data_IF_277949800298
#
_entry.id   IF_277949800298
#
_cell.length_a   1.000
_cell.length_b   1.000
_cell.length_c   1.000
_cell.angle_alpha   90.00
_cell.angle_beta   90.00
_cell.angle_gamma   90.00
#
_symmetry.space_group_name_H-M   'P 1'
#
loop_
_entity.id
_entity.type
_entity.pdbx_description
1 polymer ?
#
# COMPACT_ATOMS: atom_id res chain seq x y z
N UNK A 1 -13.74 63.02 -97.37
CA UNK A 1 -13.74 61.97 -96.14
C UNK A 1 -12.70 62.21 -95.52
N UNK A 2 -12.40 63.41 -94.43
CA UNK A 2 -11.07 63.48 -93.61
C UNK A 2 -11.18 63.98 -92.09
N UNK A 3 -12.63 64.02 -91.72
CA UNK A 3 -12.79 64.30 -90.30
C UNK A 3 -12.91 63.30 -89.46
N UNK A 4 -12.45 62.52 -89.26
CA UNK A 4 -12.46 60.90 -88.81
C UNK A 4 -11.33 60.39 -88.14
N UNK A 5 -10.20 61.12 -89.07
CA UNK A 5 -8.43 60.74 -88.44
C UNK A 5 -8.23 62.02 -87.50
N UNK A 6 -8.12 61.63 -86.43
CA UNK A 6 -7.65 62.56 -85.12
C UNK A 6 -5.93 63.20 -85.70
N UNK A 7 -5.57 64.68 -85.87
CA UNK A 7 -4.48 64.94 -86.17
C UNK A 7 -3.12 64.29 -85.35
N UNK A 8 -2.48 64.17 -86.54
CA UNK A 8 -1.24 63.17 -86.30
C UNK A 8 -0.34 63.35 -84.92
N UNK A 9 -0.91 64.71 -84.25
CA UNK A 9 0.08 65.37 -82.82
C UNK A 9 -1.01 65.20 -82.35
N UNK A 10 -2.63 65.18 -81.79
CA UNK A 10 -3.00 64.30 -80.71
C UNK A 10 -2.83 63.00 -80.77
N UNK A 11 -2.73 62.19 -81.72
CA UNK A 11 -2.06 60.66 -81.76
C UNK A 11 -1.12 60.52 -80.59
N UNK A 12 0.03 61.42 -81.11
CA UNK A 12 1.33 60.90 -80.23
C UNK A 12 1.17 61.75 -79.53
N UNK A 13 0.79 62.66 -78.39
CA UNK A 13 0.36 63.15 -77.15
C UNK A 13 -0.58 62.63 -76.50
N UNK A 14 -1.28 61.43 -76.87
CA UNK A 14 -1.91 60.88 -76.11
C UNK A 14 -1.60 59.84 -76.26
N UNK A 15 -0.21 59.35 -76.79
CA UNK A 15 0.40 57.50 -76.55
C UNK A 15 1.37 58.00 -76.06
N UNK A 16 1.95 59.43 -76.28
CA UNK A 16 3.17 59.75 -74.87
C UNK A 16 2.54 59.82 -73.61
N UNK A 17 1.37 60.37 -73.53
CA UNK A 17 0.90 60.55 -72.01
C UNK A 17 -0.16 58.93 -71.87
N UNK A 18 -0.35 58.12 -72.64
CA UNK A 18 -0.85 56.31 -72.51
C UNK A 18 0.55 55.98 -71.88
N UNK A 19 1.78 55.79 -72.52
CA UNK A 19 3.04 55.20 -72.02
C UNK A 19 3.74 55.98 -71.31
N UNK A 20 3.86 56.81 -70.59
CA UNK A 20 3.87 57.77 -69.79
C UNK A 20 2.81 57.28 -68.16
N UNK A 21 1.83 57.07 -68.50
CA UNK A 21 0.70 56.85 -67.37
C UNK A 21 0.91 55.28 -66.97
N UNK A 22 1.38 54.17 -68.27
CA UNK A 22 1.54 52.68 -68.06
C UNK A 22 2.84 52.58 -67.48
N UNK A 23 3.60 53.13 -68.10
CA UNK A 23 4.81 53.31 -67.11
C UNK A 23 5.14 53.81 -65.30
N UNK A 24 3.89 54.91 -65.12
CA UNK A 24 4.09 54.85 -63.73
C UNK A 24 3.13 53.62 -63.00
N UNK A 25 2.03 53.14 -63.72
CA UNK A 25 1.64 52.20 -63.09
C UNK A 25 2.41 50.84 -63.00
N UNK A 26 3.06 50.69 -63.92
CA UNK A 26 4.23 49.49 -63.70
C UNK A 26 5.26 49.64 -63.14
N UNK A 27 5.58 50.57 -63.08
CA UNK A 27 6.83 50.56 -62.00
C UNK A 27 5.69 50.75 -60.18
N UNK A 28 5.03 51.37 -60.17
CA UNK A 28 4.31 52.25 -59.17
C UNK A 28 3.42 50.69 -58.25
N UNK A 29 2.58 50.34 -59.43
CA UNK A 29 0.92 49.41 -59.17
C UNK A 29 1.65 47.80 -59.09
N UNK A 30 2.69 47.87 -59.79
CA UNK A 30 2.94 46.26 -59.86
C UNK A 30 3.67 45.26 -58.64
N UNK A 31 4.56 46.30 -57.97
CA UNK A 31 5.09 46.32 -57.32
C UNK A 31 4.37 45.72 -55.87
N UNK A 32 3.10 46.56 -54.86
CA UNK A 32 2.42 46.28 -54.31
C UNK A 32 1.56 45.02 -54.48
N UNK A 33 1.18 45.05 -55.59
CA UNK A 33 0.40 44.24 -56.31
C UNK A 33 1.08 42.36 -55.58
N UNK A 34 2.45 42.35 -56.01
CA UNK A 34 2.66 41.49 -55.87
C UNK A 34 3.60 41.06 -54.61
N UNK A 35 3.30 41.90 -54.11
CA UNK A 35 3.93 41.97 -52.31
C UNK A 35 2.60 41.55 -51.50
N UNK A 36 1.01 42.11 -52.04
CA UNK A 36 0.23 41.46 -51.30
C UNK A 36 0.38 40.51 -51.43
N UNK A 37 0.04 39.79 -52.60
CA UNK A 37 -0.38 38.33 -53.10
C UNK A 37 1.19 37.59 -52.34
N UNK A 38 1.89 37.85 -52.38
CA UNK A 38 3.20 37.17 -51.90
C UNK A 38 2.70 36.97 -50.03
N UNK A 39 2.38 38.07 -49.94
CA UNK A 39 2.29 38.11 -48.18
C UNK A 39 0.69 37.20 -47.75
N UNK A 40 0.18 37.33 -48.67
CA UNK A 40 -1.11 36.43 -48.67
C UNK A 40 -1.09 34.98 -48.87
N UNK A 41 -0.01 34.30 -49.71
CA UNK A 41 0.28 33.23 -49.83
C UNK A 41 1.14 32.32 -48.70
N UNK A 42 2.01 33.47 -48.24
CA UNK A 42 2.88 33.00 -47.10
C UNK A 42 2.10 33.38 -45.35
N UNK A 43 1.32 33.94 -45.40
CA UNK A 43 0.28 33.38 -44.35
C UNK A 43 -0.48 32.61 -44.27
N UNK A 44 -1.12 32.63 -45.77
CA UNK A 44 -1.57 30.87 -45.95
C UNK A 44 -0.92 29.89 -45.68
N UNK A 45 0.28 29.35 -46.16
CA UNK A 45 1.14 28.48 -46.26
C UNK A 45 1.53 28.63 -44.27
N UNK A 46 2.03 29.50 -43.90
CA UNK A 46 2.13 29.68 -42.35
C UNK A 46 1.28 29.19 -41.71
N UNK A 47 -0.20 29.54 -41.72
CA UNK A 47 -1.69 28.86 -41.07
C UNK A 47 -1.60 27.39 -41.49
N UNK A 48 -1.43 27.12 -42.63
CA UNK A 48 -1.61 25.71 -42.91
C UNK A 48 -0.52 24.54 -42.33
N UNK A 49 0.81 25.32 -42.35
CA UNK A 49 2.00 24.40 -41.75
C UNK A 49 1.40 24.30 -40.06
N UNK A 50 1.42 25.30 -39.57
CA UNK A 50 0.83 25.49 -37.89
C UNK A 50 -0.58 24.57 -37.29
N UNK A 51 -1.09 24.50 -38.37
CA UNK A 51 -2.50 23.37 -38.33
C UNK A 51 -2.11 22.30 -38.70
N UNK A 52 -1.06 21.85 -39.49
CA UNK A 52 -0.72 20.40 -39.65
C UNK A 52 0.03 19.89 -38.49
N UNK A 53 1.38 21.00 -37.61
CA UNK A 53 1.79 20.73 -36.69
C UNK A 53 1.19 20.69 -35.52
N UNK A 54 0.45 21.97 -34.84
CA UNK A 54 -1.21 21.49 -33.73
C UNK A 54 -1.90 19.97 -33.92
N UNK A 55 -2.11 19.50 -35.24
CA UNK A 55 -2.77 18.21 -35.29
C UNK A 55 -2.00 17.33 -35.32
N UNK A 56 -0.89 17.42 -35.37
CA UNK A 56 0.67 16.26 -35.36
C UNK A 56 0.70 15.86 -34.40
N UNK A 57 1.17 17.19 -33.56
CA UNK A 57 1.40 17.03 -31.61
C UNK A 57 0.09 16.85 -31.05
N UNK A 58 -0.73 17.11 -31.78
CA UNK A 58 -2.29 16.61 -30.83
C UNK A 58 -2.50 15.44 -30.50
N UNK A 59 -2.25 14.44 -32.60
CA UNK A 59 -2.29 13.09 -32.28
C UNK A 59 -1.29 12.19 -31.35
N UNK A 60 0.33 13.15 -31.11
CA UNK A 60 0.84 12.70 -30.45
C UNK A 60 0.86 12.55 -28.77
N UNK A 61 0.10 13.60 -28.78
CA UNK A 61 0.01 14.05 -27.42
C UNK A 61 -1.20 12.81 -26.68
N UNK A 62 -2.20 12.36 -27.47
CA UNK A 62 -3.36 11.43 -27.55
C UNK A 62 -2.75 10.24 -27.64
N UNK A 63 -1.32 10.07 -28.05
CA UNK A 63 -1.07 8.44 -27.95
C UNK A 63 -0.49 8.49 -26.78
N UNK A 64 0.44 9.12 -26.43
CA UNK A 64 1.19 9.25 -24.55
C UNK A 64 0.21 9.19 -23.97
N UNK A 65 -0.71 10.05 -24.28
CA UNK A 65 -1.81 10.10 -22.83
C UNK A 65 -2.26 8.29 -22.88
N UNK A 66 -3.01 8.04 -24.21
CA UNK A 66 -2.91 6.61 -24.01
C UNK A 66 -2.36 5.35 -23.68
N UNK A 67 -1.21 5.53 -23.73
CA UNK A 67 0.15 4.64 -23.41
C UNK A 67 0.28 4.87 -21.88
N UNK A 68 0.31 6.47 -21.14
CA UNK A 68 0.68 6.30 -20.17
C UNK A 68 -0.79 6.09 -19.26
N UNK A 69 -1.86 6.29 -19.39
CA UNK A 69 -3.14 5.78 -19.40
C UNK A 69 -3.00 4.14 -19.08
N UNK A 70 -2.44 3.37 -20.09
CA UNK A 70 -2.64 1.37 -20.14
C UNK A 70 -1.08 1.58 -18.74
N UNK A 71 -0.12 2.36 -18.96
CA UNK A 71 0.94 1.79 -17.82
C UNK A 71 0.20 2.20 -16.64
N UNK A 72 -0.60 3.57 -16.17
CA UNK A 72 -1.17 3.19 -14.70
C UNK A 72 -1.82 2.38 -14.43
N UNK A 73 -2.73 1.81 -15.32
CA UNK A 73 -3.77 0.66 -15.01
C UNK A 73 -2.60 -0.80 -14.80
N UNK A 74 -1.68 -0.60 -15.74
CA UNK A 74 -0.35 -2.09 -15.68
C UNK A 74 -0.35 -1.76 -13.92
N UNK A 75 0.29 -0.48 -13.72
CA UNK A 75 0.94 -0.43 -12.10
C UNK A 75 0.16 -0.65 -11.07
N UNK A 76 -1.22 0.17 -11.04
CA UNK A 76 -2.29 -0.70 -10.58
C UNK A 76 -2.73 -1.36 -9.79
N UNK A 77 -2.93 -2.62 -11.23
CA UNK A 77 -2.98 -3.96 -11.11
C UNK A 77 -1.89 -4.70 -10.39
N UNK A 78 -0.82 -4.25 -10.81
CA UNK A 78 0.41 -4.39 -9.82
C UNK A 78 0.48 -4.59 -8.49
N UNK A 79 0.26 -2.84 -8.03
CA UNK A 79 -0.03 -3.04 -6.64
C UNK A 79 -0.98 -3.29 -6.03
N UNK A 80 -2.12 -3.28 -6.45
CA UNK A 80 -3.72 -4.81 -5.64
C UNK A 80 -2.79 -5.64 -6.02
N UNK A 81 -2.26 -6.72 -6.56
CA UNK A 81 -1.86 -8.00 -6.49
C UNK A 81 -0.86 -7.93 -5.72
N UNK A 82 -0.18 -6.94 -5.31
CA UNK A 82 1.46 -6.82 -4.46
C UNK A 82 0.44 -6.67 -3.12
N UNK A 83 -0.52 -6.14 -3.13
CA UNK A 83 -1.04 -5.69 -1.58
C UNK A 83 -2.17 -6.94 -1.59
N UNK A 84 -2.44 -7.47 -2.08
CA UNK A 84 -3.29 -9.08 -1.81
C UNK A 84 -2.26 -9.95 -1.31
N UNK A 85 -1.04 -10.38 -2.20
CA UNK A 85 -0.29 -11.23 -1.68
C UNK A 85 -0.04 -10.91 -0.20
N UNK A 86 0.92 -9.60 -0.12
CA UNK A 86 0.96 -8.80 0.95
C UNK A 86 0.12 -9.58 2.18
N UNK A 87 -1.09 -9.14 2.59
CA UNK A 87 -2.13 -9.16 2.98
C UNK A 87 -2.54 -11.34 3.41
N UNK A 88 -2.27 -11.74 2.34
CA UNK A 88 -2.65 -13.18 2.40
C UNK A 88 -1.39 -13.69 3.15
N UNK A 89 -0.14 -13.36 3.00
CA UNK A 89 1.17 -13.88 4.10
C UNK A 89 0.94 -13.39 5.15
N UNK A 90 0.70 -12.25 5.33
CA UNK A 90 0.72 -11.48 7.10
C UNK A 90 -0.22 -12.60 7.82
N UNK A 91 -1.97 -13.11 7.19
CA UNK A 91 -2.87 -13.45 7.70
C UNK A 91 -1.89 -14.88 7.89
N UNK A 92 -1.12 -15.57 6.87
CA UNK A 92 -0.60 -17.27 7.24
C UNK A 92 0.39 -16.66 8.50
N UNK A 93 1.24 -15.78 8.36
CA UNK A 93 2.06 -15.26 9.64
C UNK A 93 1.56 -15.06 10.73
N UNK A 94 0.57 -14.43 10.62
CA UNK A 94 -0.36 -14.20 12.12
C UNK A 94 -1.21 -15.46 12.88
N UNK A 95 -1.67 -16.63 11.63
CA UNK A 95 -1.87 -17.53 12.16
C UNK A 95 -0.71 -19.01 12.61
N UNK A 96 0.01 -18.64 11.85
CA UNK A 96 1.28 -19.55 12.06
C UNK A 96 1.80 -19.05 13.70
N UNK A 97 1.98 -17.91 13.81
CA UNK A 97 2.27 -17.03 15.31
C UNK A 97 0.99 -17.48 16.18
N UNK A 98 0.03 -16.84 15.73
CA UNK A 98 -0.92 -17.68 16.98
C UNK A 98 -0.76 -19.19 17.59
N UNK A 99 -0.62 -20.28 16.62
CA UNK A 99 -0.66 -21.68 17.45
C UNK A 99 0.46 -21.72 17.34
N UNK A 100 1.26 -21.37 17.16
CA UNK A 100 2.76 -21.67 18.05
C UNK A 100 2.76 -20.96 19.80
N UNK A 101 1.76 -19.78 19.37
CA UNK A 101 1.82 -18.92 20.95
C UNK A 101 0.57 -19.77 21.82
N UNK A 102 -0.24 -20.40 21.08
CA UNK A 102 -1.17 -21.10 21.36
C UNK A 102 -0.88 -22.61 21.99
N UNK A 103 0.29 -23.55 21.65
CA UNK A 103 0.80 -24.80 21.80
C UNK A 103 1.40 -24.04 22.64
N UNK A 104 2.48 -23.07 23.24
CA UNK A 104 3.32 -22.51 24.05
C UNK A 104 2.17 -22.64 25.12
N UNK A 105 1.22 -21.91 25.27
CA UNK A 105 0.54 -21.67 26.55
C UNK A 105 -0.59 -22.44 26.82
N UNK A 106 -0.84 -23.64 25.83
CA UNK A 106 -0.95 -25.26 26.31
C UNK A 106 -0.09 -25.55 27.33
N UNK A 107 0.98 -25.89 27.02
CA UNK A 107 2.06 -26.37 27.85
C UNK A 107 2.38 -26.00 28.94
N UNK A 108 2.53 -24.45 28.80
CA UNK A 108 2.68 -23.51 30.18
C UNK A 108 1.49 -24.17 31.00
N UNK A 109 0.19 -24.50 30.92
CA UNK A 109 -0.85 -24.70 31.67
C UNK A 109 -0.76 -26.45 31.94
N UNK A 110 -0.54 -26.61 31.35
CA UNK A 110 -0.09 -27.87 31.71
C UNK A 110 0.86 -28.58 32.90
N UNK A 111 2.13 -27.41 32.46
CA UNK A 111 3.55 -27.85 33.43
C UNK A 111 2.96 -27.36 34.72
N UNK A 112 1.78 -26.08 34.80
CA UNK A 112 1.24 -24.95 36.02
C UNK A 112 0.22 -26.44 36.74
N UNK A 113 0.05 -27.22 36.13
CA UNK A 113 -1.33 -27.73 36.35
C UNK A 113 -0.58 -29.00 37.29
N UNK A 114 0.08 -29.78 36.59
CA UNK A 114 0.82 -30.76 37.29
C UNK A 114 1.93 -30.34 38.73
N UNK A 115 2.21 -29.21 38.92
CA UNK A 115 2.82 -28.54 39.79
C UNK A 115 1.96 -28.21 41.00
N UNK A 116 0.77 -28.08 40.27
CA UNK A 116 -0.86 -27.79 41.51
C UNK A 116 -1.22 -28.59 42.40
N UNK A 117 -1.60 -29.85 41.13
CA UNK A 117 -1.81 -31.29 41.36
C UNK A 117 -0.38 -31.91 42.26
N UNK A 118 0.46 -31.81 42.01
CA UNK A 118 1.85 -32.20 43.45
C UNK A 118 1.43 -31.18 44.38
N UNK A 119 1.21 -30.47 44.78
CA UNK A 119 0.84 -29.28 45.65
C UNK A 119 -0.40 -29.84 46.32
N UNK A 120 -1.49 -30.12 45.84
CA UNK A 120 -2.27 -30.90 46.48
C UNK A 120 -2.63 -32.23 47.23
N UNK A 121 -1.56 -32.87 46.40
CA UNK A 121 -1.09 -34.42 47.08
C UNK A 121 -0.61 -34.47 47.88
N UNK A 122 0.71 -33.46 47.95
CA UNK A 122 1.35 -33.19 49.55
C UNK A 122 0.36 -32.43 50.47
N UNK A 123 -0.43 -31.40 50.43
CA UNK A 123 -1.53 -31.03 51.06
C UNK A 123 -2.09 -32.18 51.72
N UNK A 124 -2.98 -32.89 50.98
CA UNK A 124 -3.71 -34.40 51.08
C UNK A 124 -3.06 -34.95 52.10
N UNK A 125 -1.54 -35.57 51.55
CA UNK A 125 -1.12 -36.26 52.86
C UNK A 125 -0.53 -35.46 53.91
N UNK A 126 -0.93 -34.31 54.01
CA UNK A 126 -0.14 -33.81 55.63
C UNK A 126 -1.84 -33.75 56.19
N UNK A 127 -2.72 -33.41 55.45
CA UNK A 127 -4.02 -34.17 56.29
C UNK A 127 -4.26 -34.88 56.71
N UNK A 128 -4.16 -36.49 55.73
CA UNK A 128 -4.20 -37.55 56.32
C UNK A 128 -3.36 -37.45 57.62
N UNK A 129 -2.11 -37.41 57.68
CA UNK A 129 -1.25 -37.47 59.01
C UNK A 129 -1.98 -36.99 59.88
N UNK A 130 -2.46 -35.74 60.07
CA UNK A 130 -2.59 -34.87 61.48
C UNK A 130 -3.79 -35.79 61.38
N UNK A 131 -4.73 -35.99 60.32
CA UNK A 131 -6.19 -37.03 61.31
C UNK A 131 -5.61 -38.42 61.83
N UNK A 132 -4.60 -38.98 61.03
CA UNK A 132 -3.81 -40.64 61.72
C UNK A 132 -4.11 -40.34 62.92
N UNK A 133 -2.86 -38.97 63.42
CA UNK A 133 -2.15 -38.55 64.33
C UNK A 133 -3.54 -38.42 65.53
N UNK A 134 -4.50 -37.70 65.33
CA UNK A 134 -6.07 -37.04 66.23
C UNK A 134 -6.41 -38.84 66.72
N UNK A 135 -6.60 -39.74 65.38
CA UNK A 135 -7.34 -40.76 65.58
C UNK A 135 -6.53 -42.08 67.15
N UNK A 136 -4.85 -41.60 66.54
CA UNK A 136 -4.16 -42.55 67.30
C UNK A 136 -4.48 -41.98 69.00
N UNK A 137 -3.89 -40.63 68.74
CA UNK A 137 -4.31 -40.02 70.21
C UNK A 137 -5.54 -40.35 70.83
N UNK A 138 -6.66 -40.18 70.04
CA UNK A 138 -7.63 -40.66 70.95
C UNK A 138 -8.15 -41.55 71.63
N UNK A 139 -7.10 -42.46 70.40
CA UNK A 139 -6.83 -44.26 70.92
C UNK A 139 -5.87 -44.68 71.96
N UNK A 140 -5.13 -44.27 71.97
CA UNK A 140 -3.66 -44.34 73.47
C UNK A 140 -4.51 -43.54 74.41
N UNK A 141 -5.30 -42.34 74.30
CA UNK A 141 -5.58 -42.21 75.55
C UNK A 141 -6.93 -42.91 75.90
N UNK A 142 -7.87 -44.01 74.86
CA UNK A 142 -8.53 -44.48 75.44
C UNK A 142 -7.78 -45.43 76.06
N UNK A 143 -7.17 -46.30 75.53
CA UNK A 143 -6.37 -47.55 75.79
C UNK A 143 -5.42 -47.35 77.28
N UNK A 144 -5.26 -45.93 77.59
CA UNK A 144 -4.63 -45.67 78.73
C UNK A 144 -5.32 -45.30 79.85
N UNK A 145 -6.69 -45.58 79.55
CA UNK A 145 -7.55 -45.13 80.90
C UNK A 145 -7.50 -45.81 81.83
N UNK A 146 -6.83 -47.12 81.78
CA UNK A 146 -6.71 -47.98 82.91
C UNK A 146 -5.47 -47.97 83.55
N UNK A 147 -5.27 -47.86 84.77
CA UNK A 147 -4.23 -48.13 85.80
C UNK A 147 -3.19 -48.71 85.24
N UNK A 148 -3.21 -50.12 84.85
CA UNK A 148 -2.77 -51.07 84.83
C UNK A 148 -2.09 -50.62 83.48
N UNK A 149 -2.44 -50.31 82.65
CA UNK A 149 -2.02 -49.77 81.08
C UNK A 149 -1.08 -48.85 80.93
N UNK A 150 -1.27 -47.83 81.81
CA UNK A 150 0.08 -46.69 82.44
C UNK A 150 0.99 -46.89 83.39
N UNK A 151 1.17 -47.73 84.27
CA UNK A 151 2.21 -48.83 85.45
C UNK A 151 3.33 -49.33 84.10
N UNK A 152 2.53 -50.25 83.46
CA UNK A 152 3.13 -50.83 81.98
C UNK A 152 3.82 -50.25 81.30
N UNK A 153 3.70 -48.74 81.04
CA UNK A 153 4.12 -48.07 79.88
C UNK A 153 5.33 -47.24 80.90
N UNK A 154 5.04 -46.93 81.80
CA UNK A 154 5.80 -46.48 82.45
C UNK A 154 7.27 -47.15 83.43
N UNK A 155 7.10 -48.76 82.98
CA UNK A 155 7.92 -49.96 83.47
C UNK A 155 8.88 -49.96 81.94
N UNK A 156 8.23 -49.89 81.06
CA UNK A 156 9.10 -49.54 79.63
C UNK A 156 9.62 -48.93 79.48
N UNK A 157 9.37 -47.54 79.60
CA UNK A 157 10.08 -46.61 79.47
C UNK A 157 11.18 -46.36 80.13
N UNK A 158 10.75 -46.73 81.84
CA UNK A 158 12.24 -46.83 82.52
C UNK A 158 13.34 -47.72 82.23
N UNK A 159 12.63 -49.30 80.95
CA UNK A 159 13.50 -49.87 80.32
C UNK A 159 14.28 -49.53 79.24
N UNK A 160 13.81 -48.65 78.56
CA UNK A 160 14.14 -48.13 77.43
C UNK A 160 15.13 -47.67 77.65
N UNK A 161 15.31 -46.43 78.77
CA UNK A 161 16.01 -45.34 79.50
C UNK A 161 17.21 -46.20 80.50
N UNK A 162 17.24 -47.11 80.14
CA UNK A 162 18.07 -47.99 80.97
C UNK A 162 19.01 -48.55 79.98
N UNK A 163 18.34 -49.03 78.65
CA UNK A 163 19.08 -49.62 77.75
C UNK A 163 19.73 -48.87 76.35
N UNK A 164 20.00 -47.49 76.76
CA UNK A 164 21.33 -46.32 76.46
C UNK A 164 21.68 -45.64 77.41
#
# INVERSE_FOLDING_TARGET
MDLIIPSAGLIFWQLFGFLALLFILIKFAWKPMLAALAEREASIDGALKAAEQARNEMANLKAENEKLLQEARLERDTILRKAQEASAKMIEEAKTEAGKQGALMIENAKAVIETEKKAALAEVKTQVAMLTLEVTEKLIRKNLSDDKAQSALVDEFIKDLKLN
#
